data_IF_775448179028
#
_entry.id   IF_775448179028
#
_cell.length_a   1.000
_cell.length_b   1.000
_cell.length_c   1.000
_cell.angle_alpha   90.00
_cell.angle_beta   90.00
_cell.angle_gamma   90.00
#
_symmetry.space_group_name_H-M   'P 1'
#
loop_
_entity.id
_entity.type
_entity.pdbx_description
1 polymer ?
#
# COMPACT_ATOMS: atom_id res chain seq x y z
N UNK A 1 6.81 13.83 9.67
CA UNK A 1 7.95 12.34 9.94
C UNK A 1 7.52 11.81 8.36
N UNK A 2 8.70 11.29 7.47
CA UNK A 2 7.48 10.52 6.37
C UNK A 2 7.96 9.24 6.86
N UNK A 3 7.18 8.36 6.16
CA UNK A 3 7.11 6.45 6.23
C UNK A 3 7.17 5.95 5.37
N UNK A 4 7.97 5.08 5.37
CA UNK A 4 8.39 4.28 3.76
C UNK A 4 6.85 3.18 3.49
N UNK A 5 6.64 2.51 2.44
CA UNK A 5 5.67 1.98 2.14
C UNK A 5 6.37 0.65 2.93
N UNK A 6 7.65 0.18 3.08
CA UNK A 6 7.76 -1.25 3.88
C UNK A 6 7.73 -0.93 5.00
N UNK A 7 7.84 0.50 5.79
CA UNK A 7 7.53 0.36 7.52
C UNK A 7 6.21 0.19 7.49
N UNK A 8 5.13 0.71 6.45
CA UNK A 8 3.16 0.83 6.53
C UNK A 8 3.10 -0.79 6.79
N UNK A 9 3.62 -1.47 5.36
CA UNK A 9 3.37 -3.09 5.09
C UNK A 9 3.84 -3.76 6.36
N UNK A 10 4.92 -3.20 7.10
CA UNK A 10 5.48 -4.40 8.17
C UNK A 10 4.65 -4.08 9.16
N UNK A 11 4.07 -3.14 9.81
CA UNK A 11 2.88 -3.10 10.43
C UNK A 11 1.24 -3.51 10.45
N UNK A 12 1.54 -3.61 9.11
CA UNK A 12 -0.30 -3.71 8.58
C UNK A 12 0.53 -5.36 8.50
N UNK A 13 1.35 -6.45 8.31
CA UNK A 13 1.35 -7.69 8.40
C UNK A 13 1.52 -8.05 10.02
N UNK A 14 1.92 -7.05 10.63
CA UNK A 14 2.17 -7.34 12.67
C UNK A 14 0.81 -7.52 13.06
N UNK A 15 0.08 -5.78 12.62
CA UNK A 15 -1.44 -6.14 13.59
C UNK A 15 -2.27 -6.94 12.63
N UNK A 16 -2.22 -6.87 10.91
CA UNK A 16 -3.91 -7.62 10.35
C UNK A 16 -3.23 -8.91 10.04
N UNK A 17 -2.37 -9.10 9.88
CA UNK A 17 -1.39 -10.32 9.00
C UNK A 17 -1.40 -10.25 7.58
N UNK A 18 -1.50 -8.80 7.09
CA UNK A 18 -1.83 -8.53 5.88
C UNK A 18 -0.15 -8.71 4.80
N UNK A 19 -0.58 -9.42 3.68
CA UNK A 19 0.89 -9.41 2.41
C UNK A 19 0.68 -8.61 1.54
N UNK A 20 1.92 -8.20 1.56
CA UNK A 20 1.99 -7.62 0.05
C UNK A 20 2.10 -8.75 -0.98
N UNK A 21 1.51 -8.01 -1.89
CA UNK A 21 1.68 -9.38 -3.15
C UNK A 21 2.34 -9.16 -4.37
N UNK A 22 2.46 -7.50 -4.61
CA UNK A 22 3.14 -6.95 -5.76
C UNK A 22 3.74 -5.40 -5.17
N UNK A 23 4.43 -5.19 -5.84
CA UNK A 23 5.12 -3.58 -5.81
C UNK A 23 5.92 -3.63 -4.80
N UNK A 24 7.22 -4.42 -4.49
CA UNK A 24 8.05 -4.89 -3.70
C UNK A 24 8.94 -3.56 -4.18
N UNK A 25 9.59 -3.34 -6.17
CA UNK A 25 10.22 -2.40 -6.24
C UNK A 25 9.86 -0.79 -5.58
N UNK A 26 8.96 -0.79 -5.22
CA UNK A 26 8.29 0.76 -4.46
C UNK A 26 8.43 0.72 -3.01
N UNK A 27 9.04 -0.44 -2.67
CA UNK A 27 8.91 0.04 -0.91
C UNK A 27 9.69 1.20 -0.44
N UNK A 28 10.82 1.18 -0.86
CA UNK A 28 11.81 2.30 0.08
C UNK A 28 11.36 3.70 -0.66
N UNK A 29 10.31 3.68 -1.49
CA UNK A 29 9.56 5.25 -1.31
C UNK A 29 8.72 5.47 -0.27
N UNK A 30 8.89 7.07 -0.12
CA UNK A 30 8.23 7.30 0.88
C UNK A 30 6.47 7.51 0.34
N UNK A 31 5.57 7.53 1.13
CA UNK A 31 4.03 7.15 1.28
C UNK A 31 4.17 8.64 0.99
N UNK A 32 3.31 8.87 -0.24
CA UNK A 32 2.64 10.23 -0.33
C UNK A 32 1.42 10.38 -0.34
N UNK A 33 0.49 9.13 -0.69
CA UNK A 33 -0.70 9.22 -0.62
C UNK A 33 -1.39 7.65 -0.11
N UNK A 34 -2.23 7.69 0.52
CA UNK A 34 -2.85 6.27 0.86
C UNK A 34 -4.41 6.34 0.45
N UNK A 35 -4.55 5.43 0.18
CA UNK A 35 -6.01 4.86 -0.27
C UNK A 35 -6.78 3.73 0.08
N UNK A 36 -7.67 4.12 0.69
CA UNK A 36 -8.43 2.50 1.48
C UNK A 36 -9.45 2.49 0.36
N UNK A 37 -10.05 1.60 0.06
CA UNK A 37 -11.08 0.74 -1.11
C UNK A 37 -11.62 -0.45 -0.85
N UNK A 38 -12.95 -0.53 -1.01
CA UNK A 38 -13.91 -1.73 -0.77
C UNK A 38 -13.94 -2.52 -2.02
N UNK A 39 -13.83 -2.15 -2.73
CA UNK A 39 -14.27 -2.60 -4.05
C UNK A 39 -12.70 -3.25 -5.16
N UNK A 40 -12.73 -4.01 -5.47
CA UNK A 40 -11.77 -4.01 -6.70
C UNK A 40 -11.79 -3.76 -8.49
N UNK A 41 -12.81 -3.06 -8.51
CA UNK A 41 -13.08 -2.17 -9.75
C UNK A 41 -11.95 -0.93 -10.40
N UNK A 42 -10.70 -0.89 -9.16
CA UNK A 42 -10.06 0.25 -9.35
C UNK A 42 -9.18 0.84 -9.95
N UNK A 43 -8.81 -0.06 -11.29
CA UNK A 43 -7.76 0.36 -11.82
C UNK A 43 -7.92 1.34 -12.82
N UNK A 44 -9.14 2.33 -13.16
CA UNK A 44 -9.31 3.40 -13.38
C UNK A 44 -8.70 4.74 -12.29
N UNK A 45 -8.88 4.52 -11.31
CA UNK A 45 -8.22 5.08 -10.13
C UNK A 45 -6.70 5.28 -10.27
N UNK A 46 -5.70 4.36 -10.35
CA UNK A 46 -4.47 4.17 -10.29
C UNK A 46 -3.60 5.01 -10.86
N UNK A 47 -2.89 5.93 -9.95
CA UNK A 47 -2.12 7.00 -10.98
C UNK A 47 -0.46 6.58 -11.12
N UNK A 48 -0.47 5.63 -10.06
CA UNK A 48 1.01 4.93 -9.63
C UNK A 48 1.50 5.58 -8.53
N UNK A 49 2.42 5.16 -7.80
CA UNK A 49 3.15 5.65 -6.23
C UNK A 49 2.08 5.18 -5.46
N UNK A 50 0.56 4.40 -5.41
CA UNK A 50 -0.04 4.24 -4.42
C UNK A 50 0.23 3.13 -3.67
N UNK A 51 -0.17 3.18 -2.59
CA UNK A 51 -0.82 2.06 -1.51
C UNK A 51 -1.70 1.70 -1.54
N UNK A 52 -2.22 0.34 -2.17
CA UNK A 52 -3.92 -0.06 -2.46
C UNK A 52 -3.98 -1.50 -1.17
N UNK A 53 -5.66 -1.04 0.26
CA UNK A 53 -5.78 -2.52 0.74
C UNK A 53 -6.43 -2.63 0.05
N UNK A 54 -6.74 -4.08 -0.46
CA UNK A 54 -7.82 -4.96 -0.57
C UNK A 54 -8.57 -5.92 -0.18
N UNK A 55 -9.29 -6.75 0.08
CA UNK A 55 -9.61 -7.83 0.85
C UNK A 55 -9.59 -9.32 0.00
#
# INVERSE_FOLDING_TARGET
>A
MAVTVNQLCKKCNQSYGLKAVAGFDGFNNLVEWVHIMESSNVVAFLRGQELVFTT
#
